data_IF_164289294173
#
_entry.id   IF_164289294173
#
_cell.length_a   1.000
_cell.length_b   1.000
_cell.length_c   1.000
_cell.angle_alpha   90.00
_cell.angle_beta   90.00
_cell.angle_gamma   90.00
#
_symmetry.space_group_name_H-M   'P 1'
#
loop_
_entity.id
_entity.type
_entity.pdbx_description
1 polymer ?
#
# COMPACT_ATOMS: atom_id res chain seq x y z
N UNK A 1 20.34 21.82 29.22
CA UNK A 1 18.99 21.27 30.40
C UNK A 1 17.74 22.09 29.95
N UNK A 2 16.67 20.90 29.74
CA UNK A 2 15.29 21.49 29.25
C UNK A 2 14.40 22.12 30.65
N UNK A 3 13.48 23.17 30.13
CA UNK A 3 12.96 23.47 31.60
C UNK A 3 11.94 22.19 32.39
N UNK A 4 11.57 21.41 31.50
CA UNK A 4 10.99 20.38 32.47
C UNK A 4 12.35 19.25 33.24
N UNK A 5 13.55 19.13 32.80
CA UNK A 5 14.38 18.84 33.53
C UNK A 5 14.76 19.47 34.72
N UNK A 6 14.67 21.14 34.86
CA UNK A 6 15.00 21.99 35.73
C UNK A 6 14.28 22.21 37.16
N UNK A 7 12.67 21.57 36.16
CA UNK A 7 11.45 21.73 37.39
C UNK A 7 11.32 20.08 38.05
N UNK A 8 11.91 19.33 37.67
CA UNK A 8 11.99 17.68 38.01
C UNK A 8 13.42 17.40 38.82
N UNK A 9 14.59 18.37 38.70
CA UNK A 9 15.50 18.61 39.89
C UNK A 9 15.48 19.65 40.94
N UNK A 10 14.58 20.33 40.62
CA UNK A 10 14.48 21.43 41.90
C UNK A 10 13.30 20.96 42.71
N UNK A 11 12.02 19.57 42.20
CA UNK A 11 11.30 19.17 42.92
C UNK A 11 12.47 17.79 43.59
N UNK A 12 12.80 16.97 43.11
CA UNK A 12 13.59 16.06 43.74
C UNK A 12 14.39 16.85 45.06
N UNK A 13 15.12 18.00 44.66
CA UNK A 13 16.16 18.16 46.02
C UNK A 13 15.56 18.99 47.05
N UNK A 14 14.01 19.78 46.68
CA UNK A 14 13.16 20.27 47.35
C UNK A 14 12.18 19.51 48.04
N UNK A 15 12.21 18.11 48.02
CA UNK A 15 11.09 17.09 48.55
C UNK A 15 11.82 16.52 49.83
N UNK A 16 13.47 16.43 49.78
CA UNK A 16 13.96 16.05 51.04
C UNK A 16 13.73 17.32 52.06
N UNK A 17 13.29 18.17 52.29
CA UNK A 17 12.98 19.42 53.33
C UNK A 17 11.36 19.54 53.92
N UNK A 18 11.04 19.32 54.85
CA UNK A 18 9.76 19.03 54.84
C UNK A 18 8.91 20.74 54.66
N UNK A 19 10.11 21.99 54.83
CA UNK A 19 9.77 23.06 54.94
C UNK A 19 9.16 23.82 53.38
N UNK A 20 9.62 22.92 52.49
CA UNK A 20 9.72 23.13 50.63
C UNK A 20 8.52 22.17 50.84
N UNK A 21 7.42 21.74 51.56
CA UNK A 21 6.63 21.06 51.03
C UNK A 21 5.46 21.40 50.12
N UNK A 22 4.99 22.81 50.67
CA UNK A 22 4.02 23.53 49.77
C UNK A 22 4.31 23.68 48.61
N UNK A 23 6.23 24.59 48.58
CA UNK A 23 6.58 24.79 47.25
C UNK A 23 6.60 23.77 46.10
N UNK A 24 6.92 22.14 46.72
CA UNK A 24 7.11 21.13 45.72
C UNK A 24 5.99 21.27 45.23
N UNK A 25 4.65 20.84 46.25
CA UNK A 25 3.22 20.67 45.55
C UNK A 25 2.97 21.72 44.30
N UNK A 26 3.08 23.26 44.50
CA UNK A 26 2.82 23.91 43.62
C UNK A 26 3.90 23.78 41.96
N UNK A 27 4.95 23.42 42.39
CA UNK A 27 5.91 22.91 41.30
C UNK A 27 5.88 21.33 40.70
N UNK A 28 5.20 20.59 41.47
CA UNK A 28 4.61 19.38 40.85
C UNK A 28 3.34 19.89 40.15
N UNK A 29 2.28 21.12 40.41
CA UNK A 29 1.05 21.29 39.58
C UNK A 29 1.66 22.08 38.59
N UNK A 30 2.51 23.19 38.09
CA UNK A 30 3.17 24.02 37.73
C UNK A 30 3.58 23.15 36.77
N UNK A 31 4.49 21.80 37.04
CA UNK A 31 4.96 20.37 35.95
C UNK A 31 3.81 19.76 35.21
N UNK A 32 2.72 19.87 36.29
CA UNK A 32 1.63 18.88 35.54
C UNK A 32 0.59 20.03 34.31
N UNK A 33 0.86 21.24 34.81
CA UNK A 33 0.02 22.39 33.87
C UNK A 33 1.06 22.89 32.87
N UNK A 34 2.25 22.57 33.42
CA UNK A 34 3.17 22.93 31.88
C UNK A 34 2.77 22.21 30.68
N UNK A 35 2.31 22.55 29.32
CA UNK A 35 2.19 22.04 28.37
C UNK A 35 2.76 21.02 27.68
N UNK A 36 2.76 19.72 28.01
CA UNK A 36 3.36 19.00 27.73
C UNK A 36 2.35 18.17 27.11
N UNK A 37 1.85 17.96 25.89
CA UNK A 37 1.01 17.85 25.02
C UNK A 37 0.20 17.13 25.45
N UNK A 38 -1.46 17.61 25.01
CA UNK A 38 -2.34 17.71 25.37
C UNK A 38 -3.05 15.86 25.63
N UNK A 39 -2.42 15.38 25.54
CA UNK A 39 -2.94 14.02 25.13
C UNK A 39 -2.52 13.06 26.36
N UNK A 40 -3.45 12.76 26.83
CA UNK A 40 -3.61 11.96 28.16
C UNK A 40 -3.98 10.53 27.51
N UNK A 41 -3.42 9.57 28.86
CA UNK A 41 -3.76 8.44 27.93
C UNK A 41 -5.19 7.49 27.32
N UNK A 42 -6.06 8.40 28.14
CA UNK A 42 -7.42 8.06 27.88
C UNK A 42 -8.08 8.96 26.23
N UNK A 43 -7.66 10.08 26.73
CA UNK A 43 -7.62 10.67 25.33
C UNK A 43 -6.88 10.41 24.18
N UNK A 44 -6.01 9.97 23.97
CA UNK A 44 -5.01 9.40 23.29
C UNK A 44 -5.67 7.78 22.44
N UNK A 45 -6.28 7.02 23.39
CA UNK A 45 -7.41 5.68 22.93
C UNK A 45 -8.70 6.31 22.59
N UNK A 46 -9.21 7.13 23.61
CA UNK A 46 -10.73 8.02 23.14
C UNK A 46 -10.90 8.25 21.25
N UNK A 47 -9.38 9.26 21.17
CA UNK A 47 -9.24 9.63 19.44
C UNK A 47 -9.33 8.38 18.57
N UNK A 48 -8.28 7.03 18.91
CA UNK A 48 -8.26 6.23 18.41
C UNK A 48 -9.80 5.67 17.96
N UNK A 49 -10.42 5.25 19.14
CA UNK A 49 -11.42 4.49 18.95
C UNK A 49 -12.76 5.44 18.86
N UNK A 50 -12.96 6.77 18.50
CA UNK A 50 -13.76 7.63 17.81
C UNK A 50 -13.36 7.41 16.63
N UNK A 51 -12.09 7.25 15.85
CA UNK A 51 -12.04 6.84 14.66
C UNK A 51 -12.32 5.89 14.02
N UNK A 52 -11.90 4.84 15.09
CA UNK A 52 -12.25 3.75 14.83
C UNK A 52 -14.26 3.50 14.30
N UNK A 53 -14.63 3.97 15.47
CA UNK A 53 -16.26 3.72 15.07
C UNK A 53 -16.62 4.73 13.72
N UNK A 54 -15.94 5.90 13.63
CA UNK A 54 -16.13 6.77 12.40
C UNK A 54 -15.95 6.28 11.10
N UNK A 55 -14.85 4.98 10.53
CA UNK A 55 -14.34 5.00 9.64
C UNK A 55 -14.42 3.04 9.55
N UNK A 56 -14.64 2.44 10.28
CA UNK A 56 -14.84 0.98 10.71
C UNK A 56 -13.20 0.45 10.32
N UNK A 57 -12.12 1.11 10.69
CA UNK A 57 -10.92 0.60 10.27
C UNK A 57 -9.91 1.22 11.57
N UNK A 58 -8.56 0.54 11.65
CA UNK A 58 -7.95 1.29 13.13
C UNK A 58 -7.05 2.35 12.05
N UNK A 59 -6.49 3.58 12.39
CA UNK A 59 -5.78 4.65 11.96
C UNK A 59 -4.46 4.33 11.77
N UNK A 60 -3.90 4.72 10.22
CA UNK A 60 -2.71 4.74 9.79
C UNK A 60 -1.86 6.05 10.33
N UNK A 61 -0.74 5.83 9.99
CA UNK A 61 0.75 6.57 10.61
C UNK A 61 0.10 8.00 9.80
N UNK A 62 -0.31 8.34 8.22
CA UNK A 62 -0.98 9.29 7.94
C UNK A 62 -2.53 10.00 8.52
N UNK A 63 -2.81 9.15 9.22
CA UNK A 63 -4.17 9.30 9.60
C UNK A 63 -3.71 10.01 11.10
N UNK A 64 -2.70 9.75 11.58
CA UNK A 64 -2.37 10.61 13.03
C UNK A 64 -1.31 11.80 12.55
N UNK A 65 -1.47 12.49 11.40
CA UNK A 65 -1.43 13.75 10.83
C UNK A 65 -2.59 14.68 10.56
N UNK A 66 -3.44 13.83 10.97
CA UNK A 66 -4.97 14.91 10.87
C UNK A 66 -5.27 15.66 11.71
N UNK A 67 -5.95 16.88 11.57
CA UNK A 67 -6.15 17.52 12.87
C UNK A 67 -7.25 16.22 13.92
N UNK A 68 -7.26 16.61 14.84
CA UNK A 68 -7.78 15.42 16.01
C UNK A 68 -7.30 14.20 16.54
N UNK A 69 -6.02 13.86 15.92
CA UNK A 69 -5.27 12.82 16.45
C UNK A 69 -3.82 13.26 17.11
N UNK A 70 -3.70 12.35 18.07
CA UNK A 70 -2.40 12.67 18.48
C UNK A 70 -1.41 12.15 17.73
N UNK A 71 -0.36 13.48 17.55
CA UNK A 71 0.93 13.22 17.01
C UNK A 71 1.60 12.11 17.40
N UNK A 72 2.37 11.12 16.44
CA UNK A 72 3.05 10.42 16.23
C UNK A 72 4.06 10.53 17.15
N UNK A 73 4.49 11.82 17.39
CA UNK A 73 6.03 11.78 18.22
C UNK A 73 5.10 11.77 19.80
N UNK A 74 3.90 12.08 20.58
CA UNK A 74 3.74 12.05 21.36
C UNK A 74 3.26 10.41 21.90
N UNK A 75 2.88 9.82 20.93
CA UNK A 75 2.95 8.23 21.24
C UNK A 75 4.31 7.85 21.10
N UNK A 76 5.80 8.05 20.63
CA UNK A 76 6.84 7.89 20.83
C UNK A 76 7.28 8.15 22.07
N UNK A 77 6.84 9.37 22.40
CA UNK A 77 7.23 9.88 23.82
C UNK A 77 6.68 9.37 25.11
N UNK A 78 5.84 8.80 24.95
CA UNK A 78 4.74 8.68 26.20
C UNK A 78 5.13 7.40 26.46
N UNK A 79 5.23 6.31 25.36
CA UNK A 79 4.77 4.78 25.31
C UNK A 79 6.80 4.00 25.08
N UNK A 80 7.32 4.98 24.70
CA UNK A 80 8.77 4.19 24.12
C UNK A 80 8.76 3.69 23.12
N UNK A 81 7.91 3.53 22.28
CA UNK A 81 7.50 2.17 21.35
C UNK A 81 7.13 3.16 20.17
N UNK A 82 6.86 2.66 18.66
CA UNK A 82 6.77 3.11 17.46
C UNK A 82 5.05 3.07 17.65
N UNK A 83 4.72 4.23 16.91
CA UNK A 83 3.24 3.81 16.40
C UNK A 83 2.69 2.58 15.97
N UNK A 84 3.69 2.23 15.23
CA UNK A 84 3.17 1.02 14.89
C UNK A 84 2.91 -0.47 15.59
N UNK A 85 4.00 -0.57 17.02
CA UNK A 85 4.17 -1.40 17.50
C UNK A 85 2.47 -0.97 18.73
N UNK A 86 2.45 0.21 18.95
CA UNK A 86 1.09 0.85 19.75
C UNK A 86 0.47 0.18 19.28
N UNK A 87 -0.34 0.51 18.18
CA UNK A 87 -1.35 0.02 17.59
C UNK A 87 -1.30 -1.40 17.40
N UNK A 88 -0.33 -1.85 16.82
CA UNK A 88 -0.44 -3.44 16.85
C UNK A 88 -0.71 -4.02 18.43
N UNK A 89 -0.46 -3.69 19.69
CA UNK A 89 -0.62 -4.14 20.52
C UNK A 89 -1.75 -3.78 21.23
N UNK A 90 -2.73 -2.45 20.98
CA UNK A 90 -3.76 -2.22 21.80
C UNK A 90 -5.00 -2.98 20.14
N UNK A 91 -4.69 -2.64 19.24
CA UNK A 91 -6.25 -2.67 18.27
C UNK A 91 -5.02 -3.58 16.96
N UNK A 92 -5.57 -5.13 17.29
CA UNK A 92 -4.46 -6.33 16.49
C UNK A 92 -5.57 -5.85 15.22
N UNK A 93 -5.05 -6.06 14.32
CA UNK A 93 -6.11 -5.83 13.02
C UNK A 93 -5.02 -6.93 12.55
N UNK A 94 -6.26 -8.28 11.91
CA UNK A 94 -5.55 -9.52 10.96
C UNK A 94 -5.49 -8.69 9.78
N UNK A 95 -3.99 -8.78 9.51
CA UNK A 95 -3.26 -8.96 7.89
C UNK A 95 -3.67 -9.78 7.79
N UNK A 96 -4.23 -10.17 6.37
CA UNK A 96 -3.96 -11.30 5.76
C UNK A 96 -2.29 -11.41 4.89
N UNK A 97 -2.11 -12.58 5.13
CA UNK A 97 -1.03 -12.80 4.79
C UNK A 97 -0.93 -13.17 3.00
N UNK A 98 0.09 -13.23 2.39
CA UNK A 98 0.13 -13.62 0.99
C UNK A 98 -0.61 -14.55 0.81
N UNK A 99 -0.32 -15.78 1.14
CA UNK A 99 -1.49 -16.88 0.61
C UNK A 99 -2.68 -16.46 1.20
N UNK A 100 -3.34 -16.09 2.50
CA UNK A 100 -4.91 -15.26 2.03
C UNK A 100 -5.41 -14.75 1.29
N UNK A 101 -4.33 -13.78 0.77
CA UNK A 101 -4.76 -12.79 -0.24
C UNK A 101 -4.90 -13.81 -1.94
N UNK A 102 -3.53 -14.49 -2.00
CA UNK A 102 -3.58 -15.12 -2.75
C UNK A 102 -5.20 -15.71 -3.03
N UNK A 103 -5.49 -16.72 -1.85
CA UNK A 103 -6.44 -17.81 -1.98
C UNK A 103 -7.94 -16.66 -2.45
N UNK A 104 -7.93 -15.74 -1.29
CA UNK A 104 -9.33 -14.66 -1.64
C UNK A 104 -9.52 -14.23 -3.36
N UNK A 105 -7.89 -13.69 -3.97
CA UNK A 105 -8.40 -13.36 -5.18
C UNK A 105 -8.65 -13.98 -6.38
N UNK A 106 -7.64 -15.55 -6.17
CA UNK A 106 -8.19 -16.84 -6.84
C UNK A 106 -9.58 -17.28 -6.58
N UNK A 107 -9.84 -17.19 -5.45
CA UNK A 107 -11.68 -17.92 -5.31
C UNK A 107 -12.55 -17.08 -6.30
N UNK A 108 -12.57 -15.86 -5.87
CA UNK A 108 -13.13 -14.47 -6.91
C UNK A 108 -12.68 -14.80 -7.99
N UNK A 109 -11.68 -14.88 -8.45
CA UNK A 109 -11.46 -15.12 -10.55
C UNK A 109 -12.20 -16.31 -10.82
N UNK A 110 -12.11 -17.92 -9.74
CA UNK A 110 -12.90 -18.83 -10.29
C UNK A 110 -14.24 -18.56 -10.64
N UNK A 111 -15.09 -17.78 -9.17
CA UNK A 111 -16.18 -17.74 -9.23
C UNK A 111 -16.84 -16.62 -10.48
N UNK A 112 -15.98 -15.54 -10.78
CA UNK A 112 -16.13 -14.85 -11.68
C UNK A 112 -16.11 -15.55 -13.48
N UNK A 113 -15.00 -15.90 -13.15
CA UNK A 113 -14.78 -16.40 -14.40
C UNK A 113 -15.94 -17.99 -15.06
N UNK A 114 -16.49 -18.95 -13.89
CA UNK A 114 -17.42 -19.42 -14.10
C UNK A 114 -18.64 -19.19 -14.49
N UNK A 115 -19.14 -17.48 -13.67
CA UNK A 115 -20.16 -17.10 -14.17
C UNK A 115 -20.22 -16.09 -15.72
N UNK A 116 -19.21 -15.71 -16.26
CA UNK A 116 -18.83 -15.27 -17.76
C UNK A 116 -18.57 -15.91 -18.75
N UNK A 117 -17.86 -17.17 -18.22
CA UNK A 117 -17.37 -18.21 -19.63
C UNK A 117 -16.32 -17.70 -20.26
N UNK A 118 -15.71 -16.68 -20.28
CA UNK A 118 -15.04 -16.19 -21.41
C UNK A 118 -13.74 -16.54 -22.05
N UNK A 119 -14.36 -16.30 -23.81
CA UNK A 119 -13.44 -17.03 -24.58
C UNK A 119 -12.37 -16.39 -24.47
N UNK A 120 -11.56 -15.39 -24.02
CA UNK A 120 -10.38 -14.96 -23.97
C UNK A 120 -9.64 -14.12 -22.84
N UNK A 121 -8.72 -13.85 -22.40
CA UNK A 121 -8.19 -12.90 -21.19
C UNK A 121 -8.80 -11.52 -21.49
N UNK A 122 -9.33 -10.97 -22.69
CA UNK A 122 -9.35 -9.24 -22.65
C UNK A 122 -10.99 -9.81 -22.66
N UNK A 123 -11.70 -10.39 -22.65
CA UNK A 123 -13.40 -11.07 -22.39
C UNK A 123 -13.79 -10.81 -21.06
N UNK A 124 -12.47 -11.59 -20.17
CA UNK A 124 -12.52 -11.39 -19.14
C UNK A 124 -12.29 -10.15 -18.64
N UNK A 125 -11.75 -9.41 -18.90
CA UNK A 125 -11.06 -8.07 -18.44
C UNK A 125 -12.75 -7.23 -18.57
N UNK A 126 -12.79 -7.09 -19.49
CA UNK A 126 -14.26 -6.62 -19.83
C UNK A 126 -15.09 -6.83 -19.13
N UNK A 127 -15.67 -8.24 -19.17
CA UNK A 127 -16.95 -8.79 -18.47
C UNK A 127 -17.27 -8.86 -17.44
N UNK A 128 -15.77 -9.28 -16.30
CA UNK A 128 -15.98 -8.90 -14.93
C UNK A 128 -16.72 -8.03 -14.97
N UNK A 129 -17.65 -7.84 -13.38
CA UNK A 129 -17.51 -6.86 -12.27
C UNK A 129 -16.62 -5.45 -11.63
N UNK A 130 -16.80 -4.80 -11.93
CA UNK A 130 -15.65 -3.79 -11.06
C UNK A 130 -14.84 -3.80 -10.21
N UNK A 131 -15.43 -4.99 -9.40
CA UNK A 131 -14.76 -5.08 -8.17
C UNK A 131 -13.68 -6.16 -8.11
N UNK A 132 -14.04 -6.82 -9.02
CA UNK A 132 -13.05 -8.45 -9.55
C UNK A 132 -11.56 -7.08 -10.25
N UNK A 133 -10.77 -8.00 -9.25
CA UNK A 133 -9.34 -7.61 -10.34
C UNK A 133 -9.16 -8.31 -11.75
N UNK A 134 -8.55 -7.59 -12.21
CA UNK A 134 -7.95 -8.12 -13.38
C UNK A 134 -7.09 -9.70 -13.49
N UNK A 135 -7.41 -10.60 -14.35
CA UNK A 135 -6.84 -11.99 -14.16
C UNK A 135 -5.35 -12.26 -14.34
N UNK A 136 -4.60 -10.50 -14.47
CA UNK A 136 -2.85 -10.53 -14.38
C UNK A 136 -3.24 -10.49 -12.84
N UNK A 137 -3.75 -9.79 -12.04
CA UNK A 137 -3.67 -10.12 -10.56
C UNK A 137 -3.79 -11.25 -9.81
N UNK A 138 -4.06 -12.06 -10.06
CA UNK A 138 -3.91 -13.70 -9.93
C UNK A 138 -3.12 -14.67 -10.67
N UNK A 139 -2.08 -14.55 -11.89
CA UNK A 139 -1.23 -14.61 -12.59
C UNK A 139 -0.27 -14.04 -11.74
N UNK A 140 0.25 -12.93 -11.38
CA UNK A 140 1.13 -12.39 -10.50
C UNK A 140 1.22 -13.33 -9.44
N UNK A 141 0.70 -14.01 -8.44
CA UNK A 141 0.14 -14.59 -7.76
C UNK A 141 0.89 -15.83 -7.72
N UNK A 142 0.88 -16.70 -9.23
CA UNK A 142 1.43 -18.06 -9.21
C UNK A 142 2.77 -17.71 -10.17
N UNK A 143 3.15 -15.94 -10.43
CA UNK A 143 4.38 -16.32 -10.61
C UNK A 143 4.24 -16.38 -12.76
N UNK A 144 3.05 -16.32 -12.82
CA UNK A 144 2.79 -16.61 -14.70
C UNK A 144 2.57 -15.04 -15.45
N UNK A 145 2.69 -15.62 -16.78
CA UNK A 145 2.37 -14.08 -17.69
C UNK A 145 1.81 -14.64 -18.58
N UNK A 146 1.25 -16.17 -18.56
CA UNK A 146 -0.21 -16.48 -19.47
C UNK A 146 -1.52 -16.99 -19.10
N UNK A 147 -2.25 -16.43 -19.55
CA UNK A 147 -4.10 -16.82 -19.75
C UNK A 147 -3.68 -18.09 -19.67
N UNK A 148 -3.12 -19.23 -20.56
CA UNK A 148 -3.79 -20.04 -20.68
C UNK A 148 -2.66 -21.14 -19.37
N UNK A 149 -1.76 -20.70 -19.64
CA UNK A 149 -0.41 -21.44 -17.92
C UNK A 149 -1.78 -21.22 -16.57
N UNK A 150 -2.69 -20.16 -16.66
CA UNK A 150 -3.22 -19.82 -15.55
C UNK A 150 -4.52 -20.89 -15.52
N UNK A 151 -5.23 -20.85 -16.55
CA UNK A 151 -6.38 -21.99 -16.44
C UNK A 151 -5.78 -23.30 -16.30
N UNK A 152 -4.74 -23.81 -16.86
CA UNK A 152 -4.20 -25.11 -16.59
C UNK A 152 -4.00 -25.52 -15.09
N UNK A 153 -2.97 -24.21 -14.81
CA UNK A 153 -2.88 -24.67 -13.11
C UNK A 153 -4.48 -24.55 -12.09
N UNK A 154 -5.12 -23.63 -12.44
CA UNK A 154 -6.23 -23.72 -12.00
C UNK A 154 -7.28 -24.91 -12.39
N UNK A 155 -7.02 -25.44 -13.05
CA UNK A 155 -7.76 -26.55 -13.77
C UNK A 155 -9.21 -25.80 -14.22
N UNK A 156 -8.98 -25.25 -14.63
CA UNK A 156 -10.38 -23.99 -15.38
C UNK A 156 -10.81 -24.94 -17.02
N UNK A 157 -11.96 -25.06 -17.39
CA UNK A 157 -12.15 -25.31 -19.00
C UNK A 157 -11.74 -23.99 -19.85
N UNK A 158 -11.12 -24.30 -20.88
CA UNK A 158 -11.16 -22.93 -21.66
C UNK A 158 -12.42 -23.11 -22.79
N UNK A 159 -12.72 -22.08 -22.79
CA UNK A 159 -14.36 -21.44 -23.79
C UNK A 159 -14.11 -21.24 -25.15
N UNK A 160 -12.68 -20.57 -25.49
CA UNK A 160 -11.66 -20.45 -26.78
C UNK A 160 -12.63 -21.56 -27.92
N UNK A 161 -13.92 -21.06 -28.66
CA UNK A 161 -14.05 -21.78 -29.74
C UNK A 161 -12.32 -22.07 -30.24
N UNK A 162 -12.49 -23.41 -31.02
CA UNK A 162 -11.10 -23.65 -31.67
C UNK A 162 -10.68 -22.61 -33.09
N UNK A 163 -9.89 -21.79 -32.98
CA UNK A 163 -10.08 -21.41 -34.32
C UNK A 163 -8.23 -21.64 -35.12
N UNK A 164 -9.10 -22.59 -35.53
CA UNK A 164 -8.16 -23.24 -36.45
C UNK A 164 -6.63 -22.78 -36.85
N UNK A 165 -5.87 -23.74 -37.12
CA UNK A 165 -4.32 -23.62 -37.77
C UNK A 165 -3.90 -22.39 -38.67
N UNK A 166 -3.01 -21.62 -38.09
CA UNK A 166 -3.01 -21.04 -38.70
C UNK A 166 -1.54 -21.22 -39.68
N UNK A 167 -1.73 -21.61 -40.63
CA UNK A 167 -0.66 -21.99 -41.75
C UNK A 167 0.07 -21.14 -41.88
N UNK A 168 1.51 -21.33 -41.36
CA UNK A 168 2.54 -20.30 -41.90
C UNK A 168 2.06 -19.65 -43.18
N UNK A 169 1.78 -18.04 -43.01
CA UNK A 169 1.99 -17.76 -43.96
C UNK A 169 3.93 -17.40 -44.88
N UNK A 170 4.16 -18.73 -45.75
CA UNK A 170 5.80 -18.11 -46.36
C UNK A 170 5.64 -17.12 -46.88
N UNK A 171 6.49 -16.04 -46.54
CA UNK A 171 6.05 -14.53 -47.40
C UNK A 171 8.00 -14.58 -48.11
N UNK A 172 7.78 -14.81 -49.56
CA UNK A 172 8.75 -15.16 -50.17
C UNK A 172 9.70 -13.59 -50.51
N UNK A 173 10.49 -12.98 -49.71
CA UNK A 173 11.36 -11.84 -49.65
C UNK A 173 12.32 -11.61 -50.61
N UNK A 174 11.63 -11.76 -51.68
CA UNK A 174 12.83 -11.79 -52.93
C UNK A 174 13.83 -9.98 -52.57
N UNK A 175 14.92 -10.46 -52.22
CA UNK A 175 15.79 -8.55 -52.24
C UNK A 175 15.87 -8.55 -53.87
N UNK A 176 15.86 -7.80 -54.39
CA UNK A 176 16.43 -6.68 -55.36
C UNK A 176 17.48 -6.18 -54.89
N UNK A 177 18.76 -6.70 -55.23
CA UNK A 177 20.01 -6.12 -55.48
C UNK A 177 19.78 -4.81 -56.49
N UNK A 178 19.66 -3.29 -56.34
CA UNK A 178 19.27 -2.50 -57.32
C UNK A 178 20.89 -2.82 -57.56
N UNK A 179 21.14 -3.19 -58.63
CA UNK A 179 22.39 -2.12 -58.81
C UNK A 179 22.72 -1.32 -60.37
N UNK A 180 23.42 -0.35 -60.37
CA UNK A 180 23.43 0.47 -61.41
C UNK A 180 22.54 1.66 -61.55
N UNK A 181 22.89 2.33 -61.07
CA UNK A 181 22.76 3.96 -61.62
C UNK A 181 23.65 4.80 -62.93
N UNK A 182 23.64 4.46 -63.60
CA UNK A 182 24.55 5.33 -64.92
C UNK A 182 24.71 6.71 -64.64
N UNK A 183 25.63 7.03 -64.67
CA UNK A 183 26.25 8.27 -64.42
C UNK A 183 25.80 9.20 -65.37
N UNK A 184 25.13 10.41 -65.06
CA UNK A 184 24.83 11.61 -66.61
C UNK A 184 25.96 11.96 -66.89
N UNK A 185 26.57 12.05 -68.03
CA UNK A 185 27.45 12.90 -68.74
C UNK A 185 26.96 14.36 -68.88
N UNK A 186 27.46 15.19 -68.40
CA UNK A 186 27.31 16.26 -68.47
C UNK A 186 28.16 16.92 -69.77
N UNK A 187 27.54 17.50 -70.69
CA UNK A 187 27.71 18.02 -71.50
C UNK A 187 28.35 19.57 -71.18
N UNK A 188 29.98 19.86 -72.23
CA UNK A 188 30.25 21.33 -71.51
C UNK A 188 30.78 21.89 -72.77
N UNK A 189 29.39 22.83 -73.38
CA UNK A 189 29.13 23.46 -73.96
C UNK A 189 29.65 24.69 -74.15
N UNK A 190 30.31 25.71 -74.10
CA UNK A 190 30.22 27.23 -74.41
C UNK A 190 31.65 27.41 -74.57
N UNK A 191 31.63 28.01 -76.04
CA UNK A 191 32.29 29.60 -76.35
C UNK A 191 33.19 30.49 -75.67
#
# INVERSE_FOLDING_TARGET
MTRKQALQRAITLLSESPEYAEDVRILQEISDELPINRWSDSSIRDAVEQFILDNGRVPTASDFKKRGMPPHTVIKQKYKTTLKEWLQTHYPVHKPTYEERKEKYTQMFIEEYNRIKPKSQEAFNRDKSPEIKGWQTVANYYRIKSWRKLLEILELPSYSDTFQNRVPQKFKVNFFLDVDLPFLNASNTKT
#
